data_IF_479631292972
#
_entry.id   IF_479631292972
#
_cell.length_a   1.000
_cell.length_b   1.000
_cell.length_c   1.000
_cell.angle_alpha   90.00
_cell.angle_beta   90.00
_cell.angle_gamma   90.00
#
_symmetry.space_group_name_H-M   'P 1'
#
loop_
_entity.id
_entity.type
_entity.pdbx_description
1 polymer ?
#
# COMPACT_ATOMS: atom_id res chain seq x y z
N UNK A 1 0.86 13.60 39.85
CA UNK A 1 0.47 12.41 39.04
C UNK A 1 1.52 12.53 38.11
N UNK A 2 1.90 11.49 37.09
CA UNK A 2 2.65 11.67 35.76
C UNK A 2 1.42 10.61 34.69
N UNK A 3 0.87 11.85 33.72
CA UNK A 3 -0.21 11.46 32.92
C UNK A 3 -0.08 10.39 31.78
N UNK A 4 -0.07 9.02 31.47
CA UNK A 4 0.28 8.01 30.97
C UNK A 4 -0.21 8.64 29.41
N UNK A 5 0.86 8.56 28.16
CA UNK A 5 0.40 8.92 26.85
C UNK A 5 -0.70 7.95 26.56
N UNK A 6 -1.25 8.75 25.47
CA UNK A 6 -2.47 7.60 24.75
C UNK A 6 -2.10 6.27 24.10
N UNK A 7 -2.78 5.48 24.18
CA UNK A 7 -2.78 3.87 24.01
C UNK A 7 -2.54 4.07 22.62
N UNK A 8 -1.38 3.29 21.98
CA UNK A 8 -0.79 3.12 20.70
C UNK A 8 -0.17 4.16 20.27
N UNK A 9 0.00 5.19 21.17
CA UNK A 9 1.54 6.22 20.05
C UNK A 9 2.35 5.92 21.63
N UNK A 10 3.17 7.06 21.13
CA UNK A 10 4.69 7.31 21.62
C UNK A 10 5.54 8.76 21.87
N UNK A 11 6.30 8.71 22.94
CA UNK A 11 7.63 9.31 22.44
C UNK A 11 8.83 8.92 21.64
N UNK A 12 9.28 9.90 20.66
CA UNK A 12 10.26 9.79 20.19
C UNK A 12 11.44 10.01 20.37
N UNK A 13 12.18 9.67 21.33
CA UNK A 13 13.61 10.22 22.07
C UNK A 13 15.04 10.70 20.91
N UNK A 14 15.71 11.82 21.45
CA UNK A 14 16.27 12.39 20.82
C UNK A 14 17.12 11.34 20.03
N UNK A 15 17.65 10.36 20.49
CA UNK A 15 18.67 9.37 19.70
C UNK A 15 18.07 8.94 18.76
N UNK A 16 16.83 8.35 18.83
CA UNK A 16 16.00 7.21 17.67
C UNK A 16 15.65 8.66 16.90
N UNK A 17 15.28 9.82 17.20
CA UNK A 17 14.92 10.75 16.15
C UNK A 17 15.94 11.75 15.39
N UNK A 18 17.23 11.11 15.69
CA UNK A 18 18.42 11.95 14.77
C UNK A 18 18.41 10.68 13.42
N UNK A 19 18.28 9.38 13.89
CA UNK A 19 18.23 7.96 13.35
C UNK A 19 16.62 8.35 12.28
N UNK A 20 16.15 8.73 12.34
CA UNK A 20 14.77 8.66 11.58
C UNK A 20 14.78 10.07 10.90
N UNK A 21 15.50 10.91 11.51
CA UNK A 21 15.79 12.17 10.10
C UNK A 21 16.84 11.70 8.98
N UNK A 22 17.79 10.78 9.44
CA UNK A 22 18.63 10.52 8.33
C UNK A 22 18.18 9.56 6.85
N UNK A 23 17.15 8.79 7.87
CA UNK A 23 16.09 7.93 7.06
C UNK A 23 15.00 9.10 6.22
N UNK A 24 14.39 9.81 6.57
CA UNK A 24 13.50 10.85 5.83
C UNK A 24 14.42 11.75 5.28
N UNK A 25 15.41 12.47 5.26
CA UNK A 25 16.21 12.97 4.37
C UNK A 25 16.88 12.18 2.97
N UNK A 26 17.37 10.69 3.36
CA UNK A 26 17.84 9.86 2.04
C UNK A 26 16.42 9.66 1.04
N UNK A 27 15.27 9.27 1.70
CA UNK A 27 13.81 9.28 1.07
C UNK A 27 13.63 10.53 0.01
N UNK A 28 13.85 11.84 1.19
CA UNK A 28 13.50 13.32 -0.10
C UNK A 28 15.01 13.12 -1.08
N UNK A 29 15.48 13.01 -0.95
CA UNK A 29 16.99 13.15 -1.76
C UNK A 29 16.75 12.61 -3.00
N UNK A 30 16.09 11.30 -2.74
CA UNK A 30 15.71 10.63 -3.84
C UNK A 30 14.65 10.68 -4.61
N UNK A 31 13.44 11.29 -3.76
CA UNK A 31 12.72 11.90 -4.46
C UNK A 31 12.62 12.78 -4.62
N UNK A 32 13.44 14.13 -4.71
CA UNK A 32 13.63 14.95 -5.62
C UNK A 32 14.50 15.34 -6.54
N UNK A 33 15.06 13.70 -6.38
CA UNK A 33 15.96 13.66 -7.82
C UNK A 33 15.43 12.94 -8.99
N UNK A 34 14.23 12.29 -8.93
CA UNK A 34 13.31 12.36 -9.94
C UNK A 34 12.14 12.95 -10.05
N UNK A 35 12.07 14.00 -9.67
CA UNK A 35 11.57 15.84 -9.79
C UNK A 35 10.23 15.39 -8.96
N UNK A 36 9.68 14.47 -7.91
CA UNK A 36 8.89 15.17 -6.96
C UNK A 36 8.90 16.12 -5.99
N UNK A 37 7.99 16.97 -6.43
CA UNK A 37 7.68 18.36 -5.45
C UNK A 37 6.77 17.81 -3.67
N UNK A 38 7.59 17.77 -2.56
CA UNK A 38 7.27 18.05 -1.29
C UNK A 38 5.90 18.71 -1.29
N UNK A 39 4.63 17.68 -0.75
CA UNK A 39 3.59 18.81 -0.49
C UNK A 39 3.17 18.29 0.89
N UNK A 40 2.54 19.81 1.41
CA UNK A 40 2.00 19.28 2.47
C UNK A 40 0.10 19.50 2.83
N UNK A 41 -0.16 18.73 3.61
CA UNK A 41 -1.70 19.08 3.45
C UNK A 41 -2.13 18.94 4.64
N UNK A 42 -3.32 19.84 5.25
CA UNK A 42 -3.24 19.30 6.77
C UNK A 42 -3.62 18.46 7.49
N UNK A 43 -3.85 17.87 8.54
CA UNK A 43 -3.96 16.53 9.68
C UNK A 43 -5.48 16.97 9.32
N UNK A 44 -6.48 17.23 9.23
CA UNK A 44 -7.38 17.47 9.28
C UNK A 44 -8.41 17.53 7.99
N UNK A 45 -9.39 16.83 7.54
CA UNK A 45 -9.87 16.86 6.44
C UNK A 45 -11.64 16.76 6.50
N UNK A 46 -12.29 17.34 5.92
CA UNK A 46 -13.60 17.28 6.08
C UNK A 46 -14.03 15.37 5.49
N UNK A 47 -14.92 14.78 6.49
CA UNK A 47 -15.56 13.66 6.34
C UNK A 47 -15.80 13.77 4.83
N UNK A 48 -16.98 14.45 4.33
CA UNK A 48 -16.94 14.46 3.22
C UNK A 48 -15.90 14.47 1.90
N UNK A 49 -14.99 14.24 2.18
CA UNK A 49 -13.68 14.39 1.05
C UNK A 49 -13.53 12.73 1.14
N UNK A 50 -13.29 12.39 2.40
CA UNK A 50 -13.39 10.64 2.18
C UNK A 50 -14.24 9.90 1.88
N UNK A 51 -15.43 10.33 2.07
CA UNK A 51 -16.47 9.97 1.38
C UNK A 51 -16.99 9.79 0.23
N UNK A 52 -16.28 10.80 -0.46
CA UNK A 52 -15.64 10.84 -2.23
C UNK A 52 -14.92 9.74 -3.01
N UNK A 53 -13.91 9.69 -1.74
CA UNK A 53 -13.17 8.24 -2.10
C UNK A 53 -13.94 6.86 -2.42
N UNK A 54 -15.10 6.69 -1.84
CA UNK A 54 -15.91 5.72 -1.47
C UNK A 54 -14.91 4.21 -0.43
N UNK A 55 -14.37 5.21 0.44
CA UNK A 55 -13.45 4.67 1.30
C UNK A 55 -14.64 4.12 2.79
N UNK A 56 -15.63 3.80 2.50
CA UNK A 56 -16.79 2.67 3.40
C UNK A 56 -16.50 1.19 3.08
N UNK A 57 -15.36 0.77 2.77
CA UNK A 57 -15.25 -0.53 3.17
C UNK A 57 -15.22 -1.15 4.43
N UNK A 58 -15.77 -1.81 4.91
CA UNK A 58 -16.00 -2.68 6.69
C UNK A 58 -14.70 -3.11 6.73
N UNK A 59 -13.02 -3.03 5.87
CA UNK A 59 -11.70 -3.43 6.49
C UNK A 59 -11.16 -2.34 6.35
N UNK A 60 -11.57 -1.06 6.25
CA UNK A 60 -10.52 0.20 6.28
C UNK A 60 -10.75 0.64 8.09
N UNK A 61 -9.19 0.88 8.33
CA UNK A 61 -9.52 1.15 10.07
C UNK A 61 -10.37 2.50 10.00
N UNK A 62 -10.87 2.72 12.00
CA UNK A 62 -12.07 3.51 11.70
C UNK A 62 -11.10 4.81 11.90
N UNK A 63 -11.45 6.20 11.46
CA UNK A 63 -11.09 7.07 11.50
C UNK A 63 -11.45 8.07 12.55
N UNK A 64 -10.68 9.00 13.00
CA UNK A 64 -10.54 10.10 14.28
C UNK A 64 -11.79 11.01 13.70
N UNK A 65 -13.03 11.19 14.18
CA UNK A 65 -14.21 12.02 14.21
C UNK A 65 -14.54 13.13 14.93
N UNK A 66 -14.43 13.86 14.58
CA UNK A 66 -14.67 15.34 15.11
C UNK A 66 -15.32 16.67 15.01
N UNK A 67 -15.88 17.61 15.46
CA UNK A 67 -16.70 18.55 15.12
C UNK A 67 -16.16 19.90 15.11
N UNK A 68 -15.54 20.90 14.29
CA UNK A 68 -15.65 22.15 14.64
C UNK A 68 -16.45 23.00 14.88
N UNK A 69 -16.56 24.48 15.02
CA UNK A 69 -17.06 25.58 15.75
C UNK A 69 -18.11 25.44 15.22
N UNK A 70 -18.05 25.23 13.56
CA UNK A 70 -19.30 25.12 12.85
C UNK A 70 -20.50 24.08 12.92
N UNK A 71 -20.08 23.18 13.25
CA UNK A 71 -20.51 21.99 12.99
C UNK A 71 -20.20 21.17 12.08
N UNK A 72 -19.24 21.18 11.59
CA UNK A 72 -18.70 20.39 10.55
C UNK A 72 -18.47 19.14 10.85
N UNK A 73 -18.54 17.71 9.67
CA UNK A 73 -17.62 16.92 10.50
C UNK A 73 -16.51 17.03 10.06
N UNK A 74 -14.96 16.60 10.55
CA UNK A 74 -13.73 16.52 10.36
C UNK A 74 -13.25 15.03 11.12
N UNK A 75 -12.54 14.81 10.16
CA UNK A 75 -11.58 13.54 10.00
C UNK A 75 -9.84 13.54 10.47
N UNK A 76 -9.17 13.39 11.37
CA UNK A 76 -8.04 12.67 10.98
C UNK A 76 -8.08 12.25 10.24
N UNK A 77 -6.69 12.56 9.25
CA UNK A 77 -6.38 12.18 7.51
C UNK A 77 -5.95 10.11 7.75
N UNK A 78 -6.58 9.46 7.45
CA UNK A 78 -5.75 7.69 7.42
C UNK A 78 -4.72 7.76 6.46
N UNK A 79 -4.27 8.47 5.35
CA UNK A 79 -3.58 8.28 4.39
C UNK A 79 -3.24 9.57 4.05
N UNK A 80 -2.14 9.94 2.81
CA UNK A 80 -1.93 10.88 1.67
C UNK A 80 -2.74 10.53 0.73
N UNK A 81 -3.22 9.78 0.13
CA UNK A 81 -3.54 9.53 -0.98
C UNK A 81 -4.74 10.43 -1.01
N UNK A 82 -5.95 10.16 -0.54
CA UNK A 82 -6.97 10.92 -0.42
C UNK A 82 -6.88 12.74 -0.34
N UNK A 83 -5.75 13.05 0.78
CA UNK A 83 -5.70 14.57 0.70
C UNK A 83 -5.21 14.95 -0.64
N UNK A 84 -4.18 14.37 -1.54
CA UNK A 84 -3.38 14.85 -2.57
C UNK A 84 -4.60 14.72 -3.36
N UNK A 85 -5.46 13.73 -3.93
CA UNK A 85 -6.67 13.54 -5.02
C UNK A 85 -7.64 15.25 -5.10
N UNK A 86 -7.82 15.46 -3.42
CA UNK A 86 -8.78 16.83 -3.65
C UNK A 86 -7.39 17.90 -3.56
N UNK A 87 -6.08 17.81 -3.44
CA UNK A 87 -5.34 19.25 -3.85
C UNK A 87 -5.03 19.28 -5.21
N UNK A 88 -5.24 18.00 -6.04
CA UNK A 88 -4.95 18.05 -7.34
C UNK A 88 -6.25 18.65 -8.01
N UNK A 89 -7.21 17.87 -7.71
CA UNK A 89 -8.36 18.44 -8.06
C UNK A 89 -8.64 20.39 -8.06
N UNK A 90 -8.55 20.51 -6.91
CA UNK A 90 -8.75 22.06 -6.50
C UNK A 90 -7.61 23.11 -6.88
N UNK A 91 -6.22 22.28 -6.48
CA UNK A 91 -4.98 23.66 -7.33
C UNK A 91 -4.49 23.47 -8.42
N UNK A 92 -4.49 22.25 -9.14
CA UNK A 92 -4.13 21.64 -10.57
C UNK A 92 -4.77 21.80 -11.21
N UNK A 93 -6.38 21.69 -11.47
CA UNK A 93 -7.47 21.57 -12.41
C UNK A 93 -7.11 21.48 -13.81
N UNK A 94 -5.96 22.07 -14.12
CA UNK A 94 -5.79 22.75 -16.00
C UNK A 94 -4.20 22.05 -15.94
N UNK A 95 -3.20 21.14 -14.97
CA UNK A 95 -1.99 21.66 -14.77
C UNK A 95 -1.56 19.91 -15.85
N UNK A 96 -0.80 20.58 -17.20
CA UNK A 96 -0.62 18.99 -17.76
C UNK A 96 -0.20 17.81 -16.94
N UNK A 97 -0.63 16.66 -17.41
CA UNK A 97 0.11 15.36 -16.41
C UNK A 97 1.46 15.14 -17.13
N UNK A 98 2.33 14.13 -16.21
CA UNK A 98 1.84 13.69 -15.55
C UNK A 98 2.62 15.19 -14.02
N UNK A 99 1.93 14.80 -13.06
CA UNK A 99 1.96 15.80 -11.70
C UNK A 99 2.62 14.57 -10.60
N UNK A 100 3.78 15.47 -10.43
CA UNK A 100 4.44 14.11 -9.30
C UNK A 100 4.77 15.24 -7.98
N UNK A 101 4.34 14.33 -7.23
CA UNK A 101 4.13 15.00 -5.32
C UNK A 101 4.95 13.16 -4.64
N UNK A 102 5.49 14.21 -3.49
CA UNK A 102 5.54 13.51 -2.42
C UNK A 102 5.47 14.35 -1.31
N UNK A 103 5.42 13.71 -0.02
CA UNK A 103 5.14 13.81 1.49
C UNK A 103 5.99 13.48 2.30
N UNK A 104 6.21 13.80 3.39
CA UNK A 104 6.51 13.01 5.01
C UNK A 104 5.47 13.79 5.92
N UNK A 105 4.55 12.84 6.86
CA UNK A 105 3.33 13.03 7.07
C UNK A 105 2.67 12.51 8.12
N UNK A 106 2.66 12.95 8.87
CA UNK A 106 1.62 11.63 10.41
C UNK A 106 0.33 11.42 9.57
N UNK A 107 -0.03 10.45 9.37
CA UNK A 107 -1.41 9.39 9.45
C UNK A 107 -2.04 9.04 10.49
N UNK A 108 -3.39 9.02 11.24
CA UNK A 108 -3.62 8.52 12.12
C UNK A 108 -4.95 7.19 12.16
N UNK A 109 -5.19 6.40 12.71
CA UNK A 109 -6.15 5.25 12.72
C UNK A 109 -6.32 4.63 13.98
N UNK A 110 -8.27 4.75 14.30
CA UNK A 110 -8.73 4.80 15.04
C UNK A 110 -8.89 3.06 15.53
N UNK A 111 -7.10 2.89 15.82
CA UNK A 111 -7.78 1.04 15.82
C UNK A 111 -7.88 0.56 17.23
N UNK A 112 -8.47 -0.50 17.27
CA UNK A 112 -8.46 -1.19 18.89
C UNK A 112 -6.74 -1.10 19.71
N UNK A 113 -6.90 -0.36 21.00
CA UNK A 113 -5.69 -0.55 21.46
C UNK A 113 -4.86 -1.86 22.11
N UNK A 114 -5.74 -2.86 21.43
CA UNK A 114 -5.64 -4.24 22.07
C UNK A 114 -4.82 -5.48 21.28
N UNK A 115 -4.09 -4.33 19.80
CA UNK A 115 -3.59 -5.34 18.82
C UNK A 115 -2.09 -4.52 18.18
N UNK A 116 -1.55 -3.80 19.53
CA UNK A 116 -0.14 -3.34 19.14
C UNK A 116 0.09 -2.71 17.58
N UNK A 117 -1.24 -2.69 17.46
CA UNK A 117 -1.22 -0.88 16.15
C UNK A 117 -1.17 0.23 16.79
N UNK A 118 -0.04 0.82 16.19
CA UNK A 118 0.15 2.58 15.97
C UNK A 118 -0.98 2.70 15.48
N UNK A 119 -1.08 4.32 16.09
CA UNK A 119 -2.50 4.65 15.81
C UNK A 119 -2.17 6.17 15.37
N UNK A 120 -0.80 6.18 15.18
CA UNK A 120 -0.22 7.34 14.77
C UNK A 120 1.07 6.96 14.20
N UNK A 121 1.18 7.18 12.68
CA UNK A 121 2.42 6.83 11.75
C UNK A 121 2.98 7.68 11.21
N UNK A 122 3.99 8.02 11.20
CA UNK A 122 4.87 8.67 10.27
C UNK A 122 4.61 8.19 9.10
N UNK A 123 4.71 8.64 7.53
CA UNK A 123 4.68 8.42 6.57
C UNK A 123 5.61 9.35 5.67
N UNK A 124 6.49 8.27 4.83
CA UNK A 124 6.81 9.25 3.41
C UNK A 124 6.40 8.22 2.56
N UNK A 125 6.06 8.94 1.22
CA UNK A 125 5.54 8.40 -0.18
C UNK A 125 5.64 9.40 -1.25
N UNK A 126 5.17 8.56 -2.51
CA UNK A 126 5.28 9.56 -3.28
C UNK A 126 3.59 8.98 -4.27
N UNK A 127 3.47 10.25 -4.83
CA UNK A 127 1.89 9.92 -6.10
C UNK A 127 2.18 10.47 -7.09
N UNK A 128 2.56 9.60 -8.31
CA UNK A 128 2.58 9.75 -9.47
C UNK A 128 1.27 9.75 -10.14
N UNK A 129 0.45 11.35 -10.82
CA UNK A 129 -0.94 11.51 -11.23
C UNK A 129 -0.50 11.26 -12.58
N UNK A 130 -1.09 10.84 -13.78
CA UNK A 130 -1.41 11.41 -15.19
C UNK A 130 -0.76 10.42 -16.12
N UNK A 131 0.18 9.53 -15.16
CA UNK A 131 0.87 8.23 -15.95
C UNK A 131 0.26 6.72 -15.97
N UNK A 132 0.13 6.49 -16.99
CA UNK A 132 -0.86 4.98 -17.54
C UNK A 132 0.47 3.97 -16.72
N UNK A 133 -0.58 2.87 -17.00
CA UNK A 133 0.17 1.42 -17.04
C UNK A 133 1.03 1.36 -18.43
N UNK A 134 2.16 0.60 -18.71
CA UNK A 134 2.88 -0.08 -17.15
C UNK A 134 3.63 0.90 -16.40
N UNK A 135 3.94 2.01 -17.40
CA UNK A 135 5.29 3.04 -17.51
C UNK A 135 5.04 3.66 -15.97
N UNK A 136 3.83 4.08 -15.29
CA UNK A 136 3.55 4.84 -14.20
C UNK A 136 3.85 3.90 -13.46
N UNK A 137 3.94 2.76 -13.00
CA UNK A 137 4.02 1.70 -12.25
C UNK A 137 5.26 1.35 -11.95
N UNK A 138 6.09 0.91 -13.07
CA UNK A 138 7.41 0.62 -13.40
C UNK A 138 8.36 1.78 -12.81
N UNK A 139 8.10 3.15 -12.81
CA UNK A 139 8.60 4.67 -12.34
C UNK A 139 8.33 4.38 -10.81
N UNK A 140 7.22 4.02 -10.29
CA UNK A 140 6.79 4.12 -8.99
C UNK A 140 7.48 2.91 -8.33
N UNK A 141 7.64 1.81 -8.92
CA UNK A 141 8.75 1.01 -8.09
C UNK A 141 10.00 1.18 -7.75
N UNK A 142 10.54 2.01 -9.22
CA UNK A 142 12.00 1.92 -9.66
C UNK A 142 12.04 2.91 -8.26
N UNK A 143 12.00 4.09 -8.12
CA UNK A 143 11.50 5.07 -7.25
C UNK A 143 11.43 4.66 -5.82
N UNK A 144 10.70 3.88 -5.32
CA UNK A 144 10.40 2.86 -4.40
C UNK A 144 11.97 2.34 -3.88
N UNK A 145 12.57 1.27 -4.76
CA UNK A 145 13.47 0.67 -4.28
C UNK A 145 14.76 1.31 -4.54
N UNK A 146 14.71 2.21 -5.29
CA UNK A 146 15.96 3.31 -4.79
C UNK A 146 15.89 4.24 -3.31
N UNK A 147 14.77 4.63 -3.11
CA UNK A 147 14.47 5.11 -2.06
C UNK A 147 14.84 3.94 -0.71
N UNK A 148 14.45 3.23 -0.38
CA UNK A 148 14.74 2.02 0.20
C UNK A 148 16.32 1.87 -0.17
N UNK A 149 17.30 1.69 -0.72
CA UNK A 149 18.24 1.35 -0.90
C UNK A 149 18.81 2.55 -0.25
N UNK A 150 18.63 4.43 -0.65
CA UNK A 150 19.14 5.25 -0.08
C UNK A 150 19.20 5.00 1.49
N UNK A 151 18.54 4.57 2.13
CA UNK A 151 18.35 4.10 3.45
C UNK A 151 19.21 3.30 3.87
N UNK A 152 19.92 2.32 2.90
CA UNK A 152 20.94 1.59 3.28
C UNK A 152 20.54 0.32 3.92
N UNK A 153 19.14 0.19 3.33
CA UNK A 153 18.32 -1.56 3.81
C UNK A 153 18.30 -2.11 2.61
N UNK A 154 19.06 -3.23 2.78
CA UNK A 154 19.60 -4.76 2.02
C UNK A 154 19.01 -5.87 1.61
N UNK A 155 18.15 -6.28 2.92
CA UNK A 155 17.39 -7.39 2.89
C UNK A 155 16.04 -7.49 2.17
N UNK A 156 15.56 -6.56 2.47
CA UNK A 156 13.96 -6.03 1.78
C UNK A 156 13.68 -6.89 0.39
N UNK A 157 12.34 -7.11 0.09
CA UNK A 157 11.78 -7.95 -1.47
C UNK A 157 10.35 -6.82 -1.45
N UNK A 158 10.31 -6.77 -2.43
CA UNK A 158 8.91 -6.03 -2.96
C UNK A 158 7.58 -7.26 -3.57
N UNK A 159 6.82 -7.54 -2.89
CA UNK A 159 5.83 -8.09 -3.39
C UNK A 159 4.99 -7.50 -4.77
N UNK A 160 5.14 -7.71 -6.05
CA UNK A 160 4.30 -7.35 -7.02
C UNK A 160 3.08 -8.06 -7.14
N UNK A 161 1.44 -7.63 -6.84
CA UNK A 161 0.21 -8.11 -7.48
C UNK A 161 -0.65 -7.33 -8.12
N UNK A 162 -1.54 -7.91 -8.43
CA UNK A 162 -2.91 -7.06 -9.04
C UNK A 162 -4.18 -6.98 -8.31
N UNK A 163 -4.89 -5.87 -7.95
CA UNK A 163 -6.34 -5.91 -7.17
C UNK A 163 -7.17 -6.62 -8.23
N UNK A 164 -7.37 -7.03 -9.60
CA UNK A 164 -8.41 -6.74 -10.27
C UNK A 164 -8.18 -8.57 -10.28
N UNK A 165 -6.83 -9.09 -9.96
CA UNK A 165 -6.54 -10.90 -10.24
C UNK A 165 -7.76 -11.39 -9.61
N UNK A 166 -8.26 -11.52 -8.00
CA UNK A 166 -8.89 -12.69 -7.12
C UNK A 166 -10.35 -12.42 -8.12
N UNK A 167 -10.86 -11.58 -8.10
CA UNK A 167 -12.01 -10.55 -8.54
C UNK A 167 -12.07 -11.04 -10.08
N UNK A 168 -11.33 -11.31 -10.70
CA UNK A 168 -11.60 -11.69 -12.60
C UNK A 168 -11.74 -13.49 -12.01
N UNK A 169 -10.43 -13.68 -11.43
CA UNK A 169 -10.82 -15.66 -10.84
C UNK A 169 -11.87 -15.86 -10.60
N UNK A 170 -12.66 -15.42 -9.62
CA UNK A 170 -14.09 -15.28 -9.18
C UNK A 170 -15.14 -15.07 -10.35
N UNK A 171 -14.99 -14.21 -11.11
CA UNK A 171 -16.34 -13.92 -12.31
C UNK A 171 -16.03 -15.02 -12.87
N UNK A 172 -14.73 -15.61 -13.16
CA UNK A 172 -14.54 -16.80 -14.22
C UNK A 172 -15.10 -17.92 -13.70
N UNK A 173 -15.22 -18.44 -12.30
CA UNK A 173 -15.91 -19.19 -11.66
C UNK A 173 -17.09 -19.18 -11.35
N UNK A 174 -18.01 -18.12 -11.75
CA UNK A 174 -19.42 -18.04 -11.45
C UNK A 174 -19.64 -18.09 -9.58
N UNK A 175 -18.75 -17.37 -9.09
CA UNK A 175 -18.72 -17.00 -7.16
C UNK A 175 -20.11 -16.30 -7.32
N UNK A 176 -20.83 -17.15 -6.00
CA UNK A 176 -22.27 -16.34 -5.70
C UNK A 176 -21.48 -15.06 -5.24
N UNK A 177 -23.03 -13.94 -5.77
CA UNK A 177 -22.52 -12.91 -5.55
C UNK A 177 -22.93 -12.64 -3.84
N UNK A 178 -23.61 -13.09 -2.89
CA UNK A 178 -23.09 -12.96 -1.16
C UNK A 178 -21.94 -13.37 -0.86
N UNK A 179 -20.93 -14.71 -1.48
CA UNK A 179 -20.28 -15.16 -1.11
C UNK A 179 -18.97 -13.98 -1.33
N UNK A 180 -18.77 -13.19 -2.31
CA UNK A 180 -17.61 -12.76 -3.24
C UNK A 180 -16.68 -11.64 -1.93
N UNK A 181 -18.15 -11.52 -0.85
CA UNK A 181 -17.32 -10.27 -0.17
C UNK A 181 -16.42 -10.99 0.90
N UNK A 182 -17.29 -12.06 1.84
CA UNK A 182 -16.62 -12.75 2.53
C UNK A 182 -15.37 -13.55 1.99
N UNK A 183 -14.82 -14.03 0.98
CA UNK A 183 -13.75 -14.22 0.13
C UNK A 183 -12.69 -13.03 0.20
N UNK A 184 -13.31 -12.15 -0.68
CA UNK A 184 -12.02 -10.89 -0.55
C UNK A 184 -11.59 -10.47 1.25
N UNK A 185 -12.63 -9.91 1.91
CA UNK A 185 -12.03 -9.88 3.32
C UNK A 185 -11.18 -10.78 3.63
N UNK A 186 -11.41 -12.26 3.60
CA UNK A 186 -10.69 -13.36 4.28
C UNK A 186 -9.12 -13.14 3.42
N UNK A 187 -8.79 -13.03 2.24
CA UNK A 187 -8.03 -12.68 1.79
C UNK A 187 -7.18 -11.57 1.68
N UNK A 188 -7.98 -10.40 2.03
CA UNK A 188 -7.42 -8.89 2.65
C UNK A 188 -6.79 -9.27 3.88
N UNK A 189 -6.93 -9.86 5.04
CA UNK A 189 -6.55 -10.55 6.10
C UNK A 189 -5.40 -11.76 6.03
N UNK A 190 -5.35 -12.37 4.89
CA UNK A 190 -4.69 -13.57 4.69
C UNK A 190 -4.70 -14.85 5.60
N UNK A 191 -6.14 -14.81 5.53
CA UNK A 191 -6.81 -16.09 6.53
C UNK A 191 -7.55 -16.99 5.66
N UNK A 192 -6.58 -17.40 5.35
CA UNK A 192 -6.21 -18.88 4.30
C UNK A 192 -7.50 -20.29 4.92
N UNK A 193 -7.50 -20.30 6.41
CA UNK A 193 -8.43 -20.85 6.82
C UNK A 193 -9.82 -20.44 6.74
N UNK A 194 -9.83 -19.13 7.20
CA UNK A 194 -11.28 -18.74 6.82
C UNK A 194 -11.46 -18.61 4.93
N UNK A 195 -10.46 -19.02 4.51
CA UNK A 195 -10.49 -18.50 2.94
C UNK A 195 -11.31 -19.79 2.45
N UNK A 196 -11.03 -21.08 3.00
CA UNK A 196 -11.04 -22.47 2.68
C UNK A 196 -12.77 -22.57 2.99
N UNK A 197 -13.04 -21.97 4.48
CA UNK A 197 -14.19 -22.24 4.92
C UNK A 197 -15.12 -21.57 4.29
N UNK A 198 -14.85 -20.59 3.90
CA UNK A 198 -15.66 -19.42 2.83
C UNK A 198 -16.17 -20.25 1.50
N UNK A 199 -15.15 -20.86 0.60
CA UNK A 199 -14.95 -21.25 -0.84
C UNK A 199 -16.20 -22.53 -0.22
N UNK A 200 -15.49 -23.28 0.71
CA UNK A 200 -16.44 -24.87 1.14
C UNK A 200 -18.01 -24.36 1.58
N UNK A 201 -18.26 -22.94 1.72
CA UNK A 201 -19.68 -23.07 2.16
C UNK A 201 -20.75 -22.52 0.74
N UNK A 202 -19.71 -21.86 -0.40
CA UNK A 202 -20.35 -21.01 -1.53
C UNK A 202 -20.70 -22.19 -2.55
N UNK A 203 -20.25 -23.54 -2.15
CA UNK A 203 -21.05 -24.55 -3.17
C UNK A 203 -19.97 -24.99 -4.31
N UNK A 204 -18.79 -24.26 -4.91
CA UNK A 204 -18.35 -24.28 -5.69
C UNK A 204 -17.89 -26.05 -5.93
N UNK A 205 -17.42 -26.35 -7.54
CA UNK A 205 -16.93 -27.16 -7.92
C UNK A 205 -15.27 -27.16 -7.18
N UNK A 206 -14.97 -28.61 -6.85
CA UNK A 206 -13.71 -29.14 -6.32
C UNK A 206 -12.61 -28.41 -6.82
N UNK A 207 -12.52 -28.50 -8.24
CA UNK A 207 -11.59 -27.79 -8.98
C UNK A 207 -11.17 -26.15 -9.13
N UNK A 208 -12.67 -25.67 -8.99
CA UNK A 208 -12.68 -24.01 -8.81
C UNK A 208 -12.60 -24.08 -7.71
N UNK A 209 -13.12 -24.68 -6.46
CA UNK A 209 -12.48 -23.87 -5.20
C UNK A 209 -10.95 -24.18 -4.88
N UNK A 210 -10.20 -25.30 -5.17
CA UNK A 210 -8.86 -25.32 -5.10
C UNK A 210 -7.96 -24.44 -5.88
N UNK A 211 -8.47 -24.03 -7.32
CA UNK A 211 -7.94 -22.50 -7.89
C UNK A 211 -8.24 -21.40 -6.87
N UNK A 212 -9.11 -21.23 -6.76
CA UNK A 212 -8.97 -19.84 -5.18
C UNK A 212 -8.57 -19.96 -4.27
N UNK A 213 -8.16 -21.32 -3.92
CA UNK A 213 -7.76 -21.48 -2.89
C UNK A 213 -5.71 -21.29 -2.95
N UNK A 214 -5.53 -21.87 -4.17
CA UNK A 214 -4.28 -22.22 -4.09
C UNK A 214 -3.49 -21.10 -5.19
N UNK A 215 -4.35 -20.29 -5.66
CA UNK A 215 -3.59 -19.02 -6.53
C UNK A 215 -3.21 -18.25 -5.59
N UNK A 216 -3.64 -17.40 -4.20
CA UNK A 216 -3.55 -16.58 -3.42
C UNK A 216 -2.09 -17.30 -2.85
N UNK A 217 -1.67 -18.17 -2.83
CA UNK A 217 -0.65 -18.89 -1.86
C UNK A 217 0.49 -18.72 -2.98
N UNK A 218 0.78 -18.17 -4.08
CA UNK A 218 1.90 -18.17 -4.90
C UNK A 218 2.61 -17.09 -5.01
N UNK A 219 3.80 -17.30 -4.33
CA UNK A 219 4.88 -16.45 -4.51
C UNK A 219 6.21 -16.84 -5.17
N UNK A 220 6.89 -16.02 -6.36
CA UNK A 220 7.98 -16.04 -6.33
C UNK A 220 8.25 -15.39 -7.83
N UNK A 221 9.56 -16.17 -7.88
CA UNK A 221 9.57 -15.25 -9.98
C UNK A 221 8.59 -15.29 -10.97
N UNK A 222 8.95 -14.96 -12.45
CA UNK A 222 7.75 -14.79 -13.08
C UNK A 222 7.40 -16.64 -13.44
N UNK A 223 7.16 -17.73 -13.12
CA UNK A 223 7.46 -18.81 -13.44
C UNK A 223 6.19 -19.10 -12.52
N UNK A 224 5.34 -17.78 -11.12
CA UNK A 224 4.31 -18.56 -10.04
C UNK A 224 2.71 -18.09 -11.49
N UNK A 225 3.23 -17.10 -12.52
CA UNK A 225 2.50 -16.79 -13.42
C UNK A 225 1.76 -17.24 -14.01
N UNK A 226 2.68 -18.66 -14.29
CA UNK A 226 1.94 -19.72 -15.44
C UNK A 226 1.16 -20.51 -15.14
N UNK A 227 -0.07 -20.82 -15.95
CA UNK A 227 -0.90 -22.14 -15.63
C UNK A 227 -2.42 -21.43 -14.76
N UNK A 228 -2.10 -20.00 -14.96
CA UNK A 228 -3.31 -19.48 -14.92
C UNK A 228 -4.26 -19.14 -16.11
N UNK A 229 -5.85 -18.90 -15.54
CA UNK A 229 -7.04 -19.51 -16.39
C UNK A 229 -7.30 -17.71 -17.39
N UNK A 230 -7.60 -18.06 -18.06
CA UNK A 230 -7.90 -16.66 -19.05
C UNK A 230 -8.69 -16.03 -18.49
N UNK A 231 -9.12 -15.18 -17.61
CA UNK A 231 -10.00 -14.70 -16.61
C UNK A 231 -8.89 -13.70 -15.98
N UNK A 232 -8.11 -14.03 -15.72
CA UNK A 232 -6.74 -13.93 -15.23
C UNK A 232 -5.83 -13.31 -15.83
N UNK A 233 -5.64 -13.37 -17.86
CA UNK A 233 -4.83 -12.96 -18.18
C UNK A 233 -4.73 -11.69 -18.30
N UNK A 234 -5.17 -10.61 -18.33
CA UNK A 234 -4.94 -9.01 -18.23
C UNK A 234 -4.06 -8.83 -17.37
N UNK A 235 -4.70 -9.32 -15.87
CA UNK A 235 -3.92 -8.78 -15.02
C UNK A 235 -2.68 -9.59 -14.75
N UNK A 236 -2.42 -11.02 -15.24
CA UNK A 236 -0.76 -11.16 -15.64
C UNK A 236 -0.05 -10.90 -16.60
N UNK A 237 -0.86 -10.47 -17.93
CA UNK A 237 -0.48 -9.95 -18.83
C UNK A 237 0.12 -8.32 -18.05
N UNK A 238 -0.07 -7.44 -17.52
CA UNK A 238 -0.40 -6.10 -16.72
C UNK A 238 1.02 -6.27 -15.35
N UNK A 239 1.19 -7.54 -14.53
CA UNK A 239 2.21 -7.40 -13.79
C UNK A 239 3.47 -7.72 -14.57
N UNK A 240 3.38 -8.99 -15.78
CA UNK A 240 4.64 -9.45 -16.76
C UNK A 240 5.50 -7.86 -17.11
N UNK A 241 4.53 -7.12 -18.06
CA UNK A 241 4.67 -5.70 -18.71
C UNK A 241 5.36 -4.46 -17.45
N UNK A 242 5.29 -4.92 -16.31
CA UNK A 242 5.38 -3.76 -15.23
C UNK A 242 6.70 -4.13 -15.05
N UNK A 243 7.09 -5.64 -14.63
CA UNK A 243 8.28 -6.46 -14.39
C UNK A 243 9.55 -5.89 -15.86
N UNK A 244 8.88 -6.45 -16.65
CA UNK A 244 9.78 -6.11 -17.80
C UNK A 244 10.25 -5.17 -18.41
N UNK A 245 9.64 -3.55 -17.79
CA UNK A 245 10.13 -2.23 -17.65
C UNK A 245 11.19 -2.08 -16.68
N UNK A 246 11.47 -2.98 -15.50
CA UNK A 246 12.03 -2.66 -14.34
C UNK A 246 13.34 -2.65 -14.88
N UNK A 247 14.83 -2.11 -14.49
CA UNK A 247 15.94 -2.17 -14.34
C UNK A 247 16.64 -3.66 -14.03
N UNK A 248 17.35 -4.18 -14.40
CA UNK A 248 17.93 -5.46 -13.40
C UNK A 248 17.74 -5.45 -12.11
N UNK A 249 18.20 -4.58 -11.88
CA UNK A 249 18.82 -4.13 -10.05
C UNK A 249 17.07 -4.06 -9.11
N UNK A 250 16.33 -3.85 -10.03
CA UNK A 250 15.02 -3.38 -9.52
C UNK A 250 14.63 -4.57 -9.35
N UNK A 251 14.30 -5.14 -10.41
CA UNK A 251 13.36 -6.31 -10.98
C UNK A 251 14.15 -7.92 -9.92
N UNK A 252 15.68 -7.48 -9.25
CA UNK A 252 15.59 -8.73 -8.44
C UNK A 252 15.29 -8.72 -7.44
N UNK A 253 14.55 -7.26 -6.87
CA UNK A 253 14.09 -7.41 -5.32
C UNK A 253 12.79 -7.48 -5.77
N UNK A 254 11.94 -7.21 -6.61
CA UNK A 254 10.32 -7.81 -6.94
C UNK A 254 10.07 -9.22 -6.99
N UNK A 255 9.23 -9.57 -6.44
CA UNK A 255 8.49 -11.37 -6.83
C UNK A 255 7.43 -10.68 -6.84
N UNK A 256 6.35 -12.01 -7.55
CA UNK A 256 5.28 -11.90 -7.89
C UNK A 256 4.44 -12.56 -6.36
N UNK A 257 3.47 -11.65 -5.60
CA UNK A 257 2.60 -12.47 -5.06
C UNK A 257 1.12 -12.42 -5.64
N UNK A 258 0.67 -13.36 -5.77
CA UNK A 258 -0.77 -13.35 -6.20
C UNK A 258 -1.94 -13.11 -5.02
N UNK A 259 -1.21 -13.61 -3.62
CA UNK A 259 -2.40 -13.11 -2.83
C UNK A 259 -1.98 -11.78 -2.14
N UNK A 260 -1.80 -10.84 -2.67
CA UNK A 260 -1.73 -9.75 -2.15
C UNK A 260 -2.67 -8.77 -2.77
N UNK A 261 -3.68 -8.50 -1.60
CA UNK A 261 -5.21 -7.58 -1.81
C UNK A 261 -4.93 -6.96 -0.91
N UNK A 262 -5.17 -5.56 -1.13
CA UNK A 262 -4.58 -4.53 -0.02
C UNK A 262 -6.36 -4.20 0.63
N UNK A 263 -6.43 -3.49 1.50
CA UNK A 263 -7.70 -3.14 1.97
C UNK A 263 -8.27 -1.63 1.85
N UNK A 264 -7.27 -1.01 1.01
CA UNK A 264 -7.93 0.46 0.48
C UNK A 264 -8.97 0.05 -0.57
N UNK A 265 -9.91 0.10 -0.57
CA UNK A 265 -11.05 -0.22 -1.78
C UNK A 265 -11.19 0.51 -3.22
N UNK A 266 -10.12 1.31 -3.44
CA UNK A 266 -10.06 2.05 -4.66
C UNK A 266 -8.83 1.45 -5.48
N UNK A 267 -7.81 0.61 -5.23
CA UNK A 267 -6.65 0.11 -5.88
C UNK A 267 -7.58 -0.53 -7.16
N UNK A 268 -6.97 -0.31 -8.34
CA UNK A 268 -7.66 -0.84 -9.74
C UNK A 268 -6.75 -1.89 -10.42
N UNK A 269 -5.82 -1.69 -10.34
CA UNK A 269 -4.19 -2.59 -10.87
C UNK A 269 -3.34 -2.86 -10.33
N UNK A 270 -1.88 -3.16 -10.53
CA UNK A 270 -0.88 -3.56 -9.76
C UNK A 270 -0.88 -2.56 -8.22
N UNK A 271 -0.34 -4.12 -7.63
CA UNK A 271 -0.85 -3.30 -5.92
C UNK A 271 0.92 -4.01 -5.81
N UNK A 272 1.50 -3.43 -4.65
CA UNK A 272 2.61 -3.68 -4.31
C UNK A 272 2.75 -3.66 -2.96
N UNK A 273 3.34 -4.44 -1.78
CA UNK A 273 4.15 -4.39 -0.47
C UNK A 273 5.47 -4.93 -0.59
N UNK A 274 6.32 -4.28 0.44
CA UNK A 274 7.32 -4.36 1.15
C UNK A 274 8.07 -5.15 1.97
N UNK A 275 8.28 -6.16 2.06
CA UNK A 275 8.86 -6.83 3.40
C UNK A 275 10.26 -6.80 3.40
N UNK A 276 10.61 -7.32 4.56
CA UNK A 276 11.53 -7.52 5.33
C UNK A 276 12.10 -8.49 6.60
N UNK A 277 12.92 -9.02 6.41
CA UNK A 277 13.03 -10.35 7.06
C UNK A 277 12.99 -9.76 8.87
N UNK A 278 13.39 -8.67 8.98
CA UNK A 278 13.51 -8.36 10.52
C UNK A 278 12.00 -7.56 11.24
N UNK A 279 11.72 -7.72 9.86
CA UNK A 279 9.46 -7.33 10.03
C UNK A 279 9.15 -8.33 10.05
N UNK A 280 7.62 -8.63 11.23
CA UNK A 280 6.65 -9.29 11.24
C UNK A 280 5.62 -8.77 10.24
N UNK A 281 5.89 -7.29 9.70
CA UNK A 281 4.93 -6.81 9.02
C UNK A 281 5.47 -6.27 7.57
N UNK A 282 4.42 -5.92 6.83
CA UNK A 282 4.90 -4.67 5.69
C UNK A 282 5.65 -3.45 6.64
N UNK A 283 6.51 -3.16 5.62
CA UNK A 283 7.27 -1.81 5.85
C UNK A 283 6.25 -0.81 5.31
N UNK A 284 5.57 -1.02 4.08
CA UNK A 284 5.04 -0.37 3.57
C UNK A 284 4.80 -1.09 2.03
N UNK A 285 3.82 0.17 1.18
CA UNK A 285 3.36 -0.29 0.05
C UNK A 285 2.54 0.53 -0.92
N UNK A 286 2.14 -0.08 -2.01
CA UNK A 286 1.46 1.14 -2.88
C UNK A 286 0.44 0.41 -3.86
N UNK A 287 0.31 1.27 -4.86
CA UNK A 287 -0.74 0.46 -5.69
C UNK A 287 -1.07 1.69 -6.86
N UNK A 288 -1.91 1.38 -8.05
CA UNK A 288 -2.31 2.09 -8.81
C UNK A 288 -4.36 1.88 -8.49
N UNK A 289 -4.74 3.30 -8.93
CA UNK A 289 -5.84 3.94 -8.11
C UNK A 289 -6.36 4.49 -9.41
N UNK A 290 -6.96 4.16 -10.29
CA UNK A 290 -6.86 5.11 -11.59
C UNK A 290 -8.38 5.48 -11.88
N UNK A 291 -9.15 5.69 -11.01
CA UNK A 291 -10.27 6.18 -10.82
C UNK A 291 -10.60 6.81 -9.85
N UNK A 292 -9.79 7.06 -8.69
CA UNK A 292 -10.35 7.51 -7.39
C UNK A 292 -9.94 9.03 -7.91
N UNK A 293 -9.19 9.93 -8.87
CA UNK A 293 -9.52 11.06 -9.13
C UNK A 293 -10.35 11.63 -9.82
N UNK A 294 -11.25 10.34 -11.03
CA UNK A 294 -12.10 10.58 -11.28
C UNK A 294 -13.38 11.06 -10.36
N UNK A 295 -13.29 10.86 -9.28
CA UNK A 295 -14.19 10.98 -8.39
C UNK A 295 -14.28 12.34 -7.39
N UNK A 296 -13.04 12.84 -7.60
CA UNK A 296 -12.82 14.53 -7.43
C UNK A 296 -13.05 15.30 -8.74
N UNK A 297 -13.49 15.05 -9.84
CA UNK A 297 -14.02 15.17 -11.01
C UNK A 297 -12.51 15.29 -12.18
N UNK A 298 -11.30 14.97 -11.82
CA UNK A 298 -10.04 14.83 -12.44
C UNK A 298 -9.74 13.90 -13.27
N UNK A 299 -10.22 12.59 -14.13
CA UNK A 299 -10.09 11.56 -14.14
C UNK A 299 -8.67 11.24 -14.90
N UNK A 300 -7.92 11.15 -13.97
CA UNK A 300 -6.20 10.48 -14.71
C UNK A 300 -5.93 9.44 -13.98
N UNK A 301 -5.21 8.55 -14.39
CA UNK A 301 -4.67 7.22 -14.20
C UNK A 301 -3.64 7.87 -13.00
N UNK A 302 -3.23 7.11 -12.15
CA UNK A 302 -2.44 7.43 -10.99
C UNK A 302 -1.79 6.24 -9.59
N UNK A 303 -0.97 6.14 -9.81
CA UNK A 303 -0.04 5.32 -8.58
C UNK A 303 0.65 6.00 -7.42
N UNK A 304 1.15 5.23 -6.66
CA UNK A 304 1.47 5.73 -5.54
C UNK A 304 1.71 4.55 -4.47
N UNK A 305 2.71 5.27 -3.17
CA UNK A 305 3.42 3.94 -2.15
C UNK A 305 3.35 5.14 -0.83
N UNK A 306 3.44 4.38 0.25
CA UNK A 306 3.77 5.43 1.44
C UNK A 306 4.76 4.18 2.18
N UNK A 307 5.67 4.81 2.98
CA UNK A 307 6.36 4.13 3.84
C UNK A 307 6.67 4.24 5.00
N UNK A 308 6.01 3.46 5.76
CA UNK A 308 6.10 3.77 7.58
C UNK A 308 7.67 3.87 7.94
N UNK A 309 7.93 4.89 8.88
CA UNK A 309 9.27 5.45 8.60
C UNK A 309 9.56 4.88 10.53
N UNK A 310 8.55 4.47 10.91
CA UNK A 310 9.09 3.44 12.29
C UNK A 310 9.94 2.64 12.19
N UNK A 311 8.41 1.74 11.26
CA UNK A 311 9.19 0.19 10.33
C UNK A 311 10.35 0.35 9.47
N UNK A 312 10.38 1.41 8.91
CA UNK A 312 11.75 1.46 7.99
C UNK A 312 13.42 1.43 9.00
N UNK A 313 12.90 2.11 10.61
CA UNK A 313 13.88 2.33 11.08
C UNK A 313 14.11 1.32 12.37
N UNK A 314 12.60 0.43 12.47
CA UNK A 314 12.99 -0.90 12.64
C UNK A 314 13.83 -2.00 12.22
N UNK A 315 13.03 -1.91 10.66
CA UNK A 315 14.27 -3.31 9.55
C UNK A 315 15.61 -2.62 10.01
N UNK A 316 16.30 -1.57 9.59
CA UNK A 316 17.95 -1.02 9.63
C UNK A 316 18.28 -1.29 11.07
N UNK A 317 17.70 -1.34 12.11
CA UNK A 317 18.17 -1.50 13.01
C UNK A 317 18.48 -3.55 13.72
N UNK A 318 17.13 -3.90 12.86
CA UNK A 318 17.24 -5.40 12.73
C UNK A 318 18.62 -5.96 12.20
N UNK A 319 19.02 -5.54 10.59
CA UNK A 319 19.60 -5.79 9.86
C UNK A 319 21.31 -5.71 10.41
N UNK A 320 21.69 -4.41 10.99
CA UNK A 320 22.59 -4.12 11.91
C UNK A 320 22.90 -5.20 13.21
N UNK A 321 21.87 -5.88 13.71
CA UNK A 321 22.24 -6.79 14.87
C UNK A 321 22.28 -8.17 14.54
N UNK A 322 21.80 -8.28 13.28
CA UNK A 322 22.35 -9.27 12.43
C UNK A 322 23.82 -9.72 11.87
N UNK A 323 23.66 -8.23 11.19
CA UNK A 323 25.67 -7.89 11.01
C UNK A 323 26.36 -8.54 12.07
N UNK A 324 25.90 -7.66 13.12
CA UNK A 324 26.65 -8.02 14.26
C UNK A 324 26.92 -9.25 14.85
N UNK A 325 25.54 -9.79 14.98
CA UNK A 325 25.84 -11.31 15.59
C UNK A 325 26.71 -12.43 14.78
N UNK A 326 26.39 -12.50 13.29
CA UNK A 326 27.14 -13.13 12.21
C UNK A 326 28.87 -12.75 12.41
N UNK A 327 29.34 -11.65 12.70
CA UNK A 327 30.71 -11.60 13.22
C UNK A 327 31.61 -12.52 14.43
N UNK A 328 30.39 -12.83 15.70
CA UNK A 328 30.93 -13.53 16.23
C UNK A 328 30.62 -15.16 16.27
N UNK A 329 30.51 -15.78 15.15
CA UNK A 329 30.97 -17.23 14.84
C UNK A 329 32.10 -17.35 14.06
#
# INVERSE_FOLDING_TARGET
>A
MIHPIPSGTRDVLPDEMREMRLITEALRGVFDAHGYGEVYTPALEYEAVLARAELTSPSQPPVYRMFDESGALLVLRSDMTVPIARVVATRYPQSPPPLRFCYLAHCYRAVRAQRGQPRELLQAGIELIGSPAPEGTAEALTVLCRALDATGLEGYRVGLGDASLFPALMAGVEVPEGARAELLEALARRDFVELERALGAAGLPAGEAELLLSVPQRRGGPEVLAGLPGPAADAVAGMRMVHELLEPEVAERVIFDLGLVRSLGYYTGAVFEVYDPALGAPIGGGGRYDELLGRFGRPLPAVGFALGIDRLHIALAGEERGRGAGLTR
#
